data_IF_954088921869
#
_entry.id   IF_954088921869
#
_cell.length_a   1.000
_cell.length_b   1.000
_cell.length_c   1.000
_cell.angle_alpha   90.00
_cell.angle_beta   90.00
_cell.angle_gamma   90.00
#
_symmetry.space_group_name_H-M   'P 1'
#
loop_
_entity.id
_entity.type
_entity.pdbx_description
1 polymer ?
#
# COMPACT_ATOMS: atom_id res chain seq x y z
N UNK A 1 -1.78 -23.26 -3.77
CA UNK A 1 -1.33 -22.49 -3.98
C UNK A 1 -0.37 -21.94 -2.94
N UNK A 2 0.60 -22.46 -2.76
CA UNK A 2 1.21 -22.30 -2.02
C UNK A 2 2.94 -21.19 -1.90
N UNK A 3 2.66 -19.75 -1.47
CA UNK A 3 3.56 -18.59 -1.08
C UNK A 3 2.63 -17.59 -0.13
N UNK A 4 2.46 -18.14 0.91
CA UNK A 4 1.77 -17.34 1.93
C UNK A 4 2.34 -17.01 3.52
N UNK A 5 3.04 -18.32 3.87
CA UNK A 5 3.68 -18.42 5.04
C UNK A 5 4.42 -17.36 5.68
N UNK A 6 5.82 -17.39 4.28
CA UNK A 6 6.87 -17.01 4.87
C UNK A 6 7.25 -15.08 4.87
N UNK A 7 5.98 -14.73 4.00
CA UNK A 7 6.36 -13.26 3.91
C UNK A 7 5.87 -11.84 4.09
N UNK A 8 6.05 -12.61 5.75
CA UNK A 8 5.76 -11.43 7.04
C UNK A 8 3.68 -11.66 7.32
N UNK A 9 3.66 -10.63 8.27
CA UNK A 9 2.16 -10.80 8.23
C UNK A 9 1.66 -9.62 7.24
N UNK A 10 0.43 -10.17 6.69
CA UNK A 10 -0.33 -9.71 5.90
C UNK A 10 -1.15 -8.92 7.15
N UNK A 11 -1.50 -7.06 6.42
CA UNK A 11 -2.22 -6.60 7.60
C UNK A 11 -3.48 -5.55 6.52
N UNK A 12 -4.47 -5.39 6.33
CA UNK A 12 -5.32 -4.49 5.58
C UNK A 12 -4.88 -3.00 6.48
N UNK A 13 -4.93 -2.30 5.15
CA UNK A 13 -5.62 -0.85 5.92
C UNK A 13 -6.90 -0.27 5.57
N UNK A 14 -7.65 0.14 6.68
CA UNK A 14 -9.17 0.40 6.38
C UNK A 14 -9.18 1.57 5.42
N UNK A 15 -9.95 1.42 4.10
CA UNK A 15 -10.11 2.40 3.06
C UNK A 15 -11.57 3.11 3.32
N UNK A 16 -12.28 2.90 3.34
CA UNK A 16 -13.73 2.82 3.55
C UNK A 16 -14.46 2.77 2.69
N UNK A 17 -13.68 2.58 1.34
CA UNK A 17 -14.18 2.39 -0.02
C UNK A 17 -14.01 0.73 -0.43
N UNK A 18 -13.99 -0.38 0.60
CA UNK A 18 -12.90 -1.71 0.49
C UNK A 18 -14.03 -2.23 -1.10
N UNK A 19 -15.09 -1.82 -0.92
CA UNK A 19 -15.44 -2.74 -2.26
C UNK A 19 -14.97 -2.93 -3.58
N UNK A 20 -14.07 -1.67 -3.61
CA UNK A 20 -13.44 -0.86 -4.80
C UNK A 20 -11.90 -1.18 -4.88
N UNK A 21 -11.44 -0.65 -3.39
CA UNK A 21 -9.88 -0.30 -3.52
C UNK A 21 -9.48 -1.84 -1.94
N UNK A 22 -8.08 -2.15 -2.54
CA UNK A 22 -8.17 -3.19 -1.84
C UNK A 22 -6.07 -3.07 -1.13
N UNK A 23 -6.01 -2.14 -0.25
CA UNK A 23 -4.48 -2.06 0.58
C UNK A 23 -4.67 -2.38 1.65
N UNK A 24 -3.40 -2.63 1.76
CA UNK A 24 -2.54 -3.74 2.53
C UNK A 24 -0.65 -3.47 2.61
N UNK A 25 -0.77 -4.27 3.41
CA UNK A 25 0.76 -4.14 4.28
C UNK A 25 1.47 -5.74 4.66
N UNK A 26 2.56 -5.25 4.01
CA UNK A 26 3.94 -6.72 4.51
C UNK A 26 4.98 -6.21 5.32
N UNK A 27 5.54 -6.60 6.45
CA UNK A 27 6.41 -6.69 6.50
C UNK A 27 7.47 -7.60 7.60
N UNK A 28 8.64 -7.37 7.16
CA UNK A 28 9.77 -8.78 7.69
C UNK A 28 10.87 -8.13 7.65
N UNK A 29 11.40 -8.30 8.54
CA UNK A 29 12.87 -8.08 9.55
C UNK A 29 13.60 -6.30 8.71
N UNK A 30 12.42 -5.92 9.08
CA UNK A 30 12.59 -4.38 8.32
C UNK A 30 12.45 -4.10 6.82
N UNK A 31 11.70 -4.72 6.23
CA UNK A 31 11.45 -4.69 4.88
C UNK A 31 10.20 -4.55 5.16
N UNK A 32 9.45 -3.60 4.01
CA UNK A 32 8.19 -2.89 4.01
C UNK A 32 7.22 -3.06 2.64
N UNK A 33 6.67 -3.21 2.46
CA UNK A 33 5.43 -3.31 0.70
C UNK A 33 4.36 -2.99 1.43
N UNK A 34 3.88 -1.57 0.44
CA UNK A 34 2.81 -0.98 0.68
C UNK A 34 1.91 -1.05 -0.97
N UNK A 35 0.45 -2.10 -0.80
CA UNK A 35 0.15 -2.31 -1.81
C UNK A 35 -1.42 -1.41 -1.87
N UNK A 36 -1.62 -1.10 -2.68
CA UNK A 36 -3.25 0.12 -2.60
C UNK A 36 -3.38 0.07 -3.85
N UNK A 37 -4.39 -0.97 -4.30
CA UNK A 37 -4.99 -1.54 -5.26
C UNK A 37 -6.34 -1.01 -6.10
N UNK A 38 -6.77 -0.27 -6.82
CA UNK A 38 -8.20 -0.29 -7.29
C UNK A 38 -8.56 -1.24 -8.09
N UNK A 39 -9.54 -2.02 -7.77
CA UNK A 39 -9.94 -3.26 -8.54
C UNK A 39 -11.24 -3.25 -8.95
N UNK A 40 -11.21 -1.81 -9.78
CA UNK A 40 -12.76 -1.29 -10.68
C UNK A 40 -12.44 -0.17 -11.11
N UNK A 41 -13.08 -0.01 -12.20
CA UNK A 41 -13.17 0.94 -13.44
C UNK A 41 -13.36 2.38 -13.18
N UNK A 42 -13.68 2.52 -12.10
CA UNK A 42 -14.08 3.76 -11.54
C UNK A 42 -12.56 4.32 -11.12
N UNK A 43 -12.75 6.00 -11.02
CA UNK A 43 -11.59 6.28 -10.08
C UNK A 43 -11.92 6.07 -8.55
N UNK A 44 -11.08 5.81 -7.74
CA UNK A 44 -11.12 5.90 -6.21
C UNK A 44 -10.31 7.08 -5.57
N UNK A 45 -10.67 7.60 -4.39
CA UNK A 45 -10.52 8.61 -3.53
C UNK A 45 -10.46 7.70 -2.14
N UNK A 46 -9.23 7.43 -2.01
CA UNK A 46 -9.30 6.89 -0.30
C UNK A 46 -8.50 7.81 0.82
N UNK A 47 -8.62 7.78 1.96
CA UNK A 47 -8.29 8.11 3.13
C UNK A 47 -7.64 7.03 3.93
N UNK A 48 -6.46 6.86 3.83
CA UNK A 48 -5.71 6.01 4.91
C UNK A 48 -5.43 6.56 6.13
N UNK A 49 -5.42 6.46 7.17
CA UNK A 49 -5.28 6.88 8.67
C UNK A 49 -5.03 6.03 9.35
N UNK A 50 -3.91 5.41 9.13
CA UNK A 50 -3.21 4.46 9.83
C UNK A 50 -1.54 4.51 10.29
N UNK A 51 -0.46 4.27 11.31
CA UNK A 51 0.20 4.99 11.54
C UNK A 51 1.66 4.05 11.33
N UNK A 52 0.90 3.17 10.68
CA UNK A 52 1.63 1.88 9.77
C UNK A 52 2.05 2.52 8.34
N UNK A 53 1.15 3.33 7.89
CA UNK A 53 1.27 3.87 6.73
C UNK A 53 2.82 4.82 6.39
N UNK A 54 3.07 5.47 7.65
CA UNK A 54 4.28 6.42 7.72
C UNK A 54 5.42 5.74 7.53
N UNK A 55 6.28 6.77 6.55
CA UNK A 55 7.20 6.19 6.17
C UNK A 55 7.88 6.51 5.26
N UNK A 56 9.31 6.16 4.40
CA UNK A 56 10.09 6.81 3.16
C UNK A 56 9.87 5.68 2.81
N UNK A 57 9.40 5.27 1.47
CA UNK A 57 9.13 4.74 0.44
C UNK A 57 9.43 4.41 -1.11
N UNK A 58 10.18 3.67 -1.65
CA UNK A 58 10.19 3.70 -3.45
C UNK A 58 9.56 3.12 -3.96
N UNK A 59 8.87 3.69 -4.95
CA UNK A 59 7.60 2.97 -5.82
C UNK A 59 8.11 2.21 -6.46
N UNK A 60 7.99 0.82 -6.97
CA UNK A 60 8.40 -0.10 -7.76
C UNK A 60 8.39 -0.24 -9.36
N UNK A 61 7.93 0.65 -9.66
CA UNK A 61 7.74 0.95 -10.99
C UNK A 61 7.99 2.04 -11.87
N UNK A 62 8.34 3.43 -10.69
CA UNK A 62 8.88 4.57 -11.26
C UNK A 62 9.89 4.86 -10.63
N UNK A 63 10.71 3.88 -9.52
CA UNK A 63 11.57 4.00 -8.67
C UNK A 63 11.80 5.83 -8.03
N UNK A 64 10.64 6.41 -7.80
CA UNK A 64 10.19 7.86 -7.48
C UNK A 64 10.40 7.25 -6.01
N UNK A 65 11.07 8.18 -5.07
CA UNK A 65 11.05 8.29 -3.40
C UNK A 65 9.52 8.82 -2.97
N UNK A 66 8.81 8.43 -2.04
CA UNK A 66 7.57 8.87 -1.44
C UNK A 66 7.90 9.09 0.05
N UNK A 67 7.43 10.44 0.09
CA UNK A 67 7.62 10.29 2.33
C UNK A 67 6.26 10.39 2.53
N UNK A 68 5.61 9.47 2.80
CA UNK A 68 4.12 9.31 3.47
C UNK A 68 4.24 9.58 5.04
N UNK A 69 2.88 10.14 5.36
CA UNK A 69 2.50 10.42 6.45
C UNK A 69 1.62 9.15 7.32
N UNK A 70 1.21 9.19 8.75
CA UNK A 70 0.15 8.33 9.12
C UNK A 70 -1.34 8.69 8.29
N UNK A 71 -1.40 9.39 7.49
CA UNK A 71 -2.46 10.02 7.87
C UNK A 71 -2.92 10.40 5.58
N UNK A 72 -3.17 9.59 4.63
CA UNK A 72 -2.74 9.99 3.27
C UNK A 72 -3.85 9.75 2.59
N UNK A 73 -4.25 10.86 1.65
CA UNK A 73 -5.36 11.36 0.27
C UNK A 73 -5.10 10.38 -0.37
N UNK A 74 -5.40 9.48 -1.11
CA UNK A 74 -4.66 8.75 -2.29
C UNK A 74 -5.69 8.66 -3.85
N UNK A 75 -5.64 8.94 -4.45
CA UNK A 75 -6.58 9.21 -5.98
C UNK A 75 -6.03 8.21 -6.67
N UNK A 76 -6.46 7.33 -6.97
CA UNK A 76 -6.07 6.00 -8.00
C UNK A 76 -7.10 6.00 -9.02
N UNK A 77 -6.42 6.32 -10.14
CA UNK A 77 -7.29 6.27 -11.77
C UNK A 77 -8.18 4.68 -11.34
N UNK A 78 -9.00 4.16 -12.32
CA UNK A 78 -9.54 3.26 -13.01
C UNK A 78 -8.16 2.16 -13.10
N UNK A 79 -8.64 0.92 -12.09
CA UNK A 79 -7.35 -0.31 -12.33
C UNK A 79 -5.90 0.31 -12.16
N UNK A 80 -5.94 1.76 -11.36
CA UNK A 80 -4.52 1.99 -10.75
C UNK A 80 -4.00 1.62 -9.71
N UNK A 81 -3.24 1.34 -9.33
CA UNK A 81 -2.06 1.18 -8.08
C UNK A 81 -1.30 1.89 -8.04
N UNK A 82 -0.46 1.52 -6.03
CA UNK A 82 0.66 2.01 -5.92
C UNK A 82 1.12 0.62 -5.61
N UNK A 83 2.71 0.45 -5.20
CA UNK A 83 3.75 -0.45 -5.38
C UNK A 83 4.55 0.03 -4.57
N UNK A 84 4.39 0.07 -3.32
CA UNK A 84 5.60 0.86 -2.46
C UNK A 84 6.27 -0.23 -1.78
N UNK A 85 8.16 0.16 -1.07
CA UNK A 85 8.94 -0.54 -1.05
C UNK A 85 9.71 0.09 0.08
N UNK A 86 10.17 -0.12 1.43
CA UNK A 86 11.14 0.27 2.15
C UNK A 86 12.11 -1.09 2.64
N UNK A 87 13.02 -0.56 2.96
CA UNK A 87 14.08 -1.27 2.87
C UNK A 87 15.15 -0.39 4.30
N UNK A 88 14.74 -1.14 5.65
CA UNK A 88 16.18 -0.69 6.78
C UNK A 88 17.75 -1.03 6.08
N UNK A 89 18.43 0.34 6.03
CA UNK A 89 19.95 -0.17 5.97
C UNK A 89 20.53 -0.59 7.31
#
# INVERSE_FOLDING_TARGET
MWNGAHGGAFVNFQTGVDAQVWAFYRQKNGDKIIAILNLSPESARVTIDDPALAGRYRDVLTDQSHHLSARENITLSPWGYWLLEAHSL
#
